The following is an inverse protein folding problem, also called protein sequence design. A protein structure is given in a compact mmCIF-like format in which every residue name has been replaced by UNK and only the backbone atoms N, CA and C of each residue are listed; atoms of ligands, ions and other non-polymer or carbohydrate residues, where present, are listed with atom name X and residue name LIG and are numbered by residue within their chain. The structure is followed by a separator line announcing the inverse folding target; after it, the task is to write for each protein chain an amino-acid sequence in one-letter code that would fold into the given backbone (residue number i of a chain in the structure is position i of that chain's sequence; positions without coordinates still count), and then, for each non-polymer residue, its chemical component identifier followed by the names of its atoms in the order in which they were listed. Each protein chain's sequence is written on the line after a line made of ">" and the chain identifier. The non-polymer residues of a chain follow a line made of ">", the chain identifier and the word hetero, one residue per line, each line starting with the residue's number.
data_IF_880175510406
#
_entry.id   IF_880175510406
#
_cell.length_a   1.000
_cell.length_b   1.000
_cell.length_c   1.000
_cell.angle_alpha   90.00
_cell.angle_beta   90.00
_cell.angle_gamma   90.00
#
_symmetry.space_group_name_H-M   'P 1'
#
loop_
_entity.id
_entity.type
_entity.pdbx_description
1 polymer ?
#
# COMPACT_ATOMS: atom_id res chain seq x y z
N UNK A 1 5.00 14.59 -9.92
CA UNK A 1 5.01 14.66 -11.50
C UNK A 1 5.72 16.02 -11.82
N UNK A 2 6.71 16.67 -12.56
CA UNK A 2 6.77 17.57 -12.90
C UNK A 2 7.00 17.83 -15.03
N UNK A 3 6.97 18.78 -15.26
CA UNK A 3 7.46 19.16 -16.75
C UNK A 3 7.61 20.63 -17.01
N UNK A 4 7.95 20.73 -17.77
CA UNK A 4 8.33 22.17 -18.52
C UNK A 4 7.85 22.32 -19.66
N UNK A 5 7.12 23.63 -20.57
CA UNK A 5 6.69 23.76 -21.68
C UNK A 5 8.10 24.68 -22.62
N UNK A 6 8.88 25.26 -21.71
CA UNK A 6 10.16 26.70 -22.37
C UNK A 6 10.74 26.36 -21.14
N UNK A 7 11.75 27.18 -21.78
CA UNK A 7 12.80 28.43 -20.64
C UNK A 7 12.58 28.77 -19.67
N UNK A 8 13.44 28.77 -18.43
CA UNK A 8 12.98 28.78 -17.10
C UNK A 8 11.50 28.48 -16.75
N UNK A 9 10.44 28.06 -17.41
CA UNK A 9 9.53 27.02 -16.67
C UNK A 9 9.69 25.54 -16.29
N UNK A 10 9.40 25.84 -14.88
CA UNK A 10 8.54 24.68 -14.45
C UNK A 10 7.32 24.43 -13.74
N UNK A 11 6.63 22.96 -14.11
CA UNK A 11 5.06 23.07 -13.57
C UNK A 11 5.09 21.86 -13.17
N UNK A 12 4.83 21.71 -11.80
CA UNK A 12 4.89 20.80 -10.95
C UNK A 12 3.42 20.43 -10.44
N UNK A 13 2.95 18.80 -10.64
CA UNK A 13 1.57 18.22 -10.45
C UNK A 13 1.74 16.99 -8.79
N UNK A 14 0.98 17.33 -8.42
CA UNK A 14 0.43 16.07 -7.37
C UNK A 14 -0.70 15.69 -6.89
N UNK A 15 -0.91 14.73 -6.17
CA UNK A 15 -2.25 14.26 -6.06
C UNK A 15 -2.67 15.14 -4.25
N UNK A 16 -3.74 15.65 -4.25
CA UNK A 16 -3.95 16.23 -2.88
C UNK A 16 -4.37 14.81 -2.27
N UNK A 17 -5.03 14.84 -0.74
CA UNK A 17 -4.95 14.09 0.61
C UNK A 17 -7.26 13.73 -0.16
N UNK A 18 -7.49 15.17 -0.42
CA UNK A 18 -8.79 15.09 -1.35
C UNK A 18 -8.90 14.70 -3.01
N UNK A 19 -8.14 13.89 -2.83
CA UNK A 19 -8.05 13.35 -4.48
C UNK A 19 -8.29 14.48 -5.46
N UNK A 20 -8.32 15.79 -5.38
CA UNK A 20 -7.84 16.72 -6.33
C UNK A 20 -6.02 16.89 -6.90
N UNK A 21 -6.50 17.34 -8.40
CA UNK A 21 -4.70 17.49 -9.19
C UNK A 21 -4.18 18.66 -8.48
N UNK A 22 -3.02 18.79 -7.03
CA UNK A 22 -2.72 20.41 -7.21
C UNK A 22 -1.58 20.65 -8.12
N UNK A 23 -1.59 21.88 -8.39
CA UNK A 23 -0.91 22.26 -9.60
C UNK A 23 0.12 23.46 -8.73
N UNK A 24 1.27 23.51 -8.96
CA UNK A 24 2.31 24.80 -8.57
C UNK A 24 3.76 25.02 -9.83
N UNK A 25 3.97 26.18 -9.88
CA UNK A 25 4.70 26.53 -11.44
C UNK A 25 5.86 27.29 -10.50
N UNK A 26 6.87 27.72 -11.29
CA UNK A 26 7.83 28.45 -11.33
C UNK A 26 7.57 29.14 -13.02
N UNK A 27 7.59 30.05 -12.67
CA UNK A 27 7.55 31.34 -14.24
C UNK A 27 8.80 32.34 -14.54
N UNK A 28 9.79 31.88 -13.96
CA UNK A 28 11.31 32.22 -14.51
C UNK A 28 11.73 33.56 -13.21
N UNK A 29 10.85 33.73 -12.13
CA UNK A 29 10.93 34.71 -10.90
C UNK A 29 10.78 34.24 -10.01
N UNK A 30 10.19 33.55 -9.85
CA UNK A 30 9.08 33.10 -8.02
C UNK A 30 8.58 31.67 -8.58
N UNK A 31 8.35 30.92 -7.20
CA UNK A 31 7.31 29.98 -7.28
C UNK A 31 6.38 30.61 -7.15
N UNK A 32 4.97 30.12 -7.61
CA UNK A 32 3.64 30.69 -7.85
C UNK A 32 2.95 29.70 -6.33
N UNK A 33 1.91 30.43 -6.01
CA UNK A 33 1.20 29.34 -4.85
C UNK A 33 0.45 27.96 -5.29
N UNK A 34 0.09 27.20 -4.56
CA UNK A 34 -0.79 26.18 -5.12
C UNK A 34 -2.07 26.27 -5.46
N UNK A 35 -2.18 26.08 -6.37
CA UNK A 35 -3.43 25.83 -6.70
C UNK A 35 -4.41 24.38 -6.85
N UNK A 36 -5.62 23.98 -7.11
CA UNK A 36 -6.47 22.78 -7.50
C UNK A 36 -6.82 23.07 -8.21
N UNK A 37 -6.67 21.77 -9.00
CA UNK A 37 -7.65 21.36 -10.89
C UNK A 37 -8.23 20.34 -10.60
N UNK A 38 -9.95 20.45 -10.34
CA UNK A 38 -10.07 18.61 -10.14
C UNK A 38 -11.88 18.97 -10.44
N UNK A 39 -12.38 17.66 -9.79
CA UNK A 39 -13.46 17.65 -10.05
C UNK A 39 -14.54 17.47 -8.89
N UNK A 40 -14.61 18.20 -7.89
CA UNK A 40 -14.80 18.50 -6.44
C UNK A 40 -16.72 18.46 -6.41
N UNK A 41 -17.05 19.15 -7.75
CA UNK A 41 -18.41 18.77 -8.31
C UNK A 41 -18.80 17.21 -8.60
N UNK A 42 -18.49 16.64 -9.23
CA UNK A 42 -18.46 15.17 -9.70
C UNK A 42 -18.36 14.18 -8.65
N UNK A 43 -18.14 13.87 -7.12
CA UNK A 43 -17.93 13.08 -6.66
C UNK A 43 -16.84 12.15 -6.66
N UNK A 44 -16.00 12.55 -8.44
CA UNK A 44 -15.04 11.34 -8.33
C UNK A 44 -13.40 11.78 -8.00
N UNK A 45 -12.33 10.87 -6.82
CA UNK A 45 -11.65 11.06 -7.26
C UNK A 45 -10.22 11.12 -7.98
N UNK A 46 -9.04 11.74 -7.76
CA UNK A 46 -8.36 11.14 -8.52
C UNK A 46 -7.32 10.26 -7.64
N UNK A 47 -7.08 9.35 -7.86
CA UNK A 47 -6.31 8.00 -7.03
C UNK A 47 -5.27 7.39 -7.22
N UNK A 48 -4.41 7.81 -8.52
CA UNK A 48 -3.19 7.56 -9.17
C UNK A 48 -2.40 8.99 -9.44
N UNK A 49 -1.16 8.59 -9.49
CA UNK A 49 0.41 9.62 -9.75
C UNK A 49 -0.39 10.22 -10.83
N UNK A 50 -0.24 11.63 -11.49
CA UNK A 50 -0.59 11.93 -12.43
C UNK A 50 0.58 11.82 -13.81
N UNK A 51 0.22 12.16 -14.84
CA UNK A 51 0.69 12.35 -16.19
C UNK A 51 0.71 13.25 -16.72
N UNK A 52 2.14 14.14 -16.78
CA UNK A 52 2.05 15.35 -17.49
C UNK A 52 3.00 15.25 -18.35
N UNK A 53 2.75 16.04 -19.85
CA UNK A 53 3.46 16.11 -20.76
C UNK A 53 2.78 17.86 -22.02
N UNK A 54 4.26 18.22 -22.12
CA UNK A 54 4.05 18.95 -22.82
C UNK A 54 4.18 18.80 -24.63
N UNK A 55 3.94 19.43 -25.33
CA UNK A 55 4.22 19.19 -26.90
C UNK A 55 4.58 20.82 -27.67
N UNK A 56 4.36 21.58 -26.83
CA UNK A 56 4.73 22.58 -27.00
C UNK A 56 4.63 24.38 -25.85
N UNK A 57 5.21 25.42 -26.22
CA UNK A 57 5.47 26.42 -25.33
C UNK A 57 3.60 26.68 -25.14
N UNK A 58 3.29 27.30 -23.94
CA UNK A 58 2.21 27.53 -23.50
C UNK A 58 1.16 26.29 -23.19
N UNK A 59 1.70 25.06 -22.84
CA UNK A 59 0.93 24.11 -23.36
C UNK A 59 1.53 22.89 -22.63
N UNK A 60 0.52 22.53 -21.16
CA UNK A 60 0.52 21.16 -20.69
C UNK A 60 -0.46 20.11 -20.94
N UNK A 61 -0.30 18.90 -20.94
CA UNK A 61 -1.47 18.37 -21.03
C UNK A 61 -1.48 16.97 -19.80
N UNK A 62 -2.27 16.81 -18.89
CA UNK A 62 -1.72 16.16 -17.67
C UNK A 62 -2.93 14.99 -17.59
N UNK A 63 -2.95 14.04 -17.41
CA UNK A 63 -3.64 12.79 -17.25
C UNK A 63 -3.82 11.89 -15.87
N UNK A 64 -4.87 11.91 -15.07
CA UNK A 64 -4.97 11.35 -14.32
C UNK A 64 -5.75 9.73 -14.03
N UNK A 65 -5.67 8.76 -13.44
CA UNK A 65 -6.83 7.72 -13.04
C UNK A 65 -7.49 8.46 -12.05
N UNK A 66 -8.89 7.98 -11.81
CA UNK A 66 -9.96 8.37 -11.10
C UNK A 66 -10.44 6.96 -10.34
N UNK A 67 -11.23 6.91 -9.02
CA UNK A 67 -11.76 5.61 -8.45
C UNK A 67 -12.92 5.19 -9.20
N UNK A 68 -13.98 6.12 -10.05
CA UNK A 68 -14.47 5.47 -11.40
C UNK A 68 -13.78 4.39 -12.40
N UNK A 69 -12.37 4.10 -12.20
CA UNK A 69 -11.79 3.74 -13.35
C UNK A 69 -11.61 4.59 -14.03
N UNK A 70 -12.24 5.77 -14.84
CA UNK A 70 -11.72 7.02 -15.83
C UNK A 70 -10.12 7.17 -15.62
N UNK A 71 -9.59 7.64 -16.83
CA UNK A 71 -8.61 8.34 -17.12
C UNK A 71 -9.19 9.74 -17.14
N UNK A 72 -8.76 10.90 -17.00
CA UNK A 72 -8.94 12.25 -16.87
C UNK A 72 -7.81 13.01 -17.25
N UNK A 73 -8.48 14.10 -18.08
CA UNK A 73 -7.91 14.81 -18.66
C UNK A 73 -7.98 16.28 -18.49
N UNK A 74 -6.60 16.99 -18.13
CA UNK A 74 -6.56 18.51 -17.69
C UNK A 74 -5.85 19.23 -18.79
N UNK A 75 -5.67 20.29 -19.43
CA UNK A 75 -4.80 21.07 -19.99
C UNK A 75 -4.79 22.57 -19.79
N UNK A 76 -3.51 22.82 -19.61
CA UNK A 76 -3.33 24.48 -19.59
C UNK A 76 -3.26 24.78 -21.02
N UNK A 77 -3.79 26.01 -21.73
CA UNK A 77 -3.91 26.51 -23.29
C UNK A 77 -3.39 28.40 -23.20
N UNK A 78 -2.02 28.65 -22.87
CA UNK A 78 -2.06 29.82 -22.95
C UNK A 78 -2.36 30.72 -21.33
N UNK A 79 -3.28 30.49 -21.00
CA UNK A 79 -3.37 31.13 -19.81
C UNK A 79 -4.18 31.01 -18.83
N UNK A 80 -4.79 29.48 -19.00
CA UNK A 80 -6.13 28.70 -18.04
C UNK A 80 -5.92 27.12 -18.22
N UNK A 81 -5.80 26.64 -17.09
CA UNK A 81 -6.41 25.19 -17.07
C UNK A 81 -7.62 24.89 -17.58
N UNK A 82 -7.99 24.06 -18.58
CA UNK A 82 -9.57 24.15 -18.81
C UNK A 82 -9.48 22.24 -18.28
N UNK A 83 -10.74 21.75 -18.72
CA UNK A 83 -10.99 20.31 -17.94
C UNK A 83 -11.88 20.33 -17.08
N UNK A 84 -11.67 18.96 -16.05
CA UNK A 84 -11.10 17.58 -16.94
C UNK A 84 -12.12 17.14 -17.45
N UNK A 85 -11.92 16.57 -18.92
CA UNK A 85 -12.37 15.78 -19.61
C UNK A 85 -12.54 14.15 -19.07
N UNK A 86 -13.03 13.53 -19.51
CA UNK A 86 -13.09 12.32 -18.95
C UNK A 86 -12.74 11.35 -20.37
N UNK A 87 -11.45 10.70 -20.35
CA UNK A 87 -11.33 9.88 -21.67
C UNK A 87 -11.98 8.91 -21.58
N UNK A 88 -12.61 8.04 -20.42
CA UNK A 88 -13.04 7.01 -20.34
C UNK A 88 -12.29 6.14 -19.59
N UNK A 89 -12.66 4.64 -19.37
CA UNK A 89 -11.95 3.64 -18.75
C UNK A 89 -11.23 2.48 -20.20
N UNK A 90 -10.48 1.72 -19.75
CA UNK A 90 -9.74 0.97 -21.06
C UNK A 90 -10.43 -0.60 -20.45
N UNK A 91 -11.31 -1.10 -21.35
CA UNK A 91 -11.88 -2.37 -20.78
C UNK A 91 -13.39 -2.07 -20.06
N UNK A 92 -13.57 -2.65 -19.14
CA UNK A 92 -14.82 -2.64 -18.30
C UNK A 92 -15.17 -1.71 -17.08
N UNK A 93 -16.01 -1.56 -16.30
CA UNK A 93 -15.91 -1.09 -15.53
C UNK A 93 -16.11 -2.22 -13.49
N UNK A 94 -15.20 -2.53 -13.20
CA UNK A 94 -14.89 -3.49 -12.23
C UNK A 94 -15.90 -3.15 -10.55
N UNK A 95 -16.55 -4.21 -10.51
CA UNK A 95 -17.56 -3.91 -9.08
C UNK A 95 -16.73 -3.86 -8.00
N UNK A 96 -15.27 -3.31 -8.15
CA UNK A 96 -14.26 -2.91 -6.82
C UNK A 96 -13.53 -3.85 -6.41
N UNK A 97 -12.50 -3.71 -5.96
CA UNK A 97 -11.22 -2.49 -6.28
C UNK A 97 -11.08 -2.43 -7.15
N UNK A 98 -11.32 -1.25 -8.42
CA UNK A 98 -10.59 -1.25 -9.51
C UNK A 98 -9.34 -1.37 -9.52
N UNK A 99 -8.34 -1.74 -10.33
CA UNK A 99 -7.10 -1.54 -10.73
C UNK A 99 -6.95 -0.07 -11.36
N UNK A 100 -6.35 0.90 -11.04
CA UNK A 100 -6.05 2.03 -11.54
C UNK A 100 -4.75 2.57 -11.24
N UNK A 101 -3.82 1.97 -12.09
CA UNK A 101 -2.61 2.31 -11.56
C UNK A 101 -2.59 3.66 -12.74
N UNK A 102 -1.41 5.01 -12.51
CA UNK A 102 -0.82 5.85 -13.37
C UNK A 102 -1.07 5.83 -14.79
N UNK A 103 -1.30 6.62 -15.38
CA UNK A 103 -1.57 6.86 -16.75
C UNK A 103 -0.23 7.33 -16.93
N UNK A 104 0.36 6.56 -18.30
CA UNK A 104 1.91 7.33 -19.02
C UNK A 104 1.54 7.82 -20.26
N UNK A 105 1.66 9.38 -20.10
CA UNK A 105 1.93 10.55 -21.57
C UNK A 105 2.91 10.93 -22.33
N UNK A 106 2.99 10.59 -23.73
CA UNK A 106 4.21 11.33 -24.89
C UNK A 106 3.09 12.25 -25.35
N UNK A 107 4.17 12.99 -25.83
CA UNK A 107 4.58 13.80 -27.04
C UNK A 107 5.13 13.20 -28.07
N UNK A 108 4.41 12.64 -29.25
CA UNK A 108 5.06 11.92 -30.34
C UNK A 108 5.28 13.36 -31.18
N UNK A 109 4.53 14.44 -31.42
CA UNK A 109 4.63 15.46 -32.38
C UNK A 109 4.72 16.63 -31.59
N UNK A 110 4.33 17.76 -31.88
CA UNK A 110 3.81 18.88 -31.63
C UNK A 110 2.26 18.76 -32.15
N UNK A 111 1.20 19.40 -31.13
CA UNK A 111 0.18 18.44 -30.88
C UNK A 111 -0.64 16.98 -31.12
N UNK A 112 0.09 16.44 -30.80
CA UNK A 112 0.10 14.90 -31.09
C UNK A 112 0.52 13.90 -30.07
N UNK A 113 -0.14 13.53 -29.61
CA UNK A 113 -0.11 12.84 -27.97
C UNK A 113 -0.10 10.74 -27.75
N UNK A 114 0.26 10.46 -27.33
CA UNK A 114 -0.02 9.03 -27.01
C UNK A 114 -0.13 8.95 -25.47
N UNK A 115 -1.11 8.48 -24.95
CA UNK A 115 -1.32 8.25 -23.37
C UNK A 115 -1.65 6.94 -23.45
N UNK A 116 -0.50 6.16 -22.48
CA UNK A 116 -0.92 4.81 -22.48
C UNK A 116 -1.39 4.33 -21.29
N UNK A 117 -2.10 3.50 -20.83
CA UNK A 117 -2.97 3.28 -19.72
C UNK A 117 -3.53 1.94 -19.18
N UNK A 118 -2.85 1.47 -17.95
CA UNK A 118 -3.92 -0.11 -16.98
C UNK A 118 -5.07 0.12 -17.70
N UNK A 119 -5.83 -0.64 -17.43
CA UNK A 119 -7.27 -1.07 -17.72
C UNK A 119 -7.80 -2.25 -16.79
N UNK A 120 -9.42 -2.66 -16.48
CA UNK A 120 -9.50 -3.86 -16.24
C UNK A 120 -10.42 -4.54 -17.36
N UNK A 121 -9.79 -5.60 -17.38
CA UNK A 121 -10.56 -7.09 -18.11
C UNK A 121 -11.69 -7.52 -17.12
N UNK A 122 -12.93 -7.23 -17.30
CA UNK A 122 -13.86 -7.78 -16.64
C UNK A 122 -15.04 -8.84 -17.05
N UNK A 123 -15.42 -9.73 -16.44
CA UNK A 123 -16.60 -10.84 -16.97
C UNK A 123 -17.97 -10.15 -17.02
N UNK A 124 -18.65 -11.12 -17.47
CA UNK A 124 -20.47 -10.60 -17.80
C UNK A 124 -20.83 -9.65 -16.42
N UNK A 125 -20.69 -9.98 -15.16
CA UNK A 125 -21.22 -9.72 -14.12
C UNK A 125 -19.99 -8.78 -13.39
N UNK A 126 -18.89 -8.04 -14.07
CA UNK A 126 -18.61 -7.25 -13.59
C UNK A 126 -16.98 -7.20 -12.89
N UNK A 127 -16.60 -8.51 -12.38
CA UNK A 127 -15.52 -9.10 -11.60
C UNK A 127 -14.43 -8.77 -12.74
N UNK A 128 -13.46 -8.42 -12.31
CA UNK A 128 -11.82 -8.47 -12.48
C UNK A 128 -11.51 -10.11 -12.95
N UNK A 129 -11.57 -10.05 -14.18
CA UNK A 129 -10.57 -11.19 -14.97
C UNK A 129 -9.14 -11.24 -15.01
N UNK A 130 -8.52 -10.28 -15.09
CA UNK A 130 -7.16 -9.60 -15.81
C UNK A 130 -6.96 -8.20 -16.06
N UNK A 131 -5.89 -7.73 -15.61
CA UNK A 131 -5.74 -6.53 -15.90
C UNK A 131 -5.01 -6.32 -17.32
N UNK A 132 -5.30 -5.17 -18.29
CA UNK A 132 -5.31 -4.77 -19.66
C UNK A 132 -4.32 -3.72 -19.63
N UNK A 133 -3.39 -3.43 -20.70
CA UNK A 133 -2.59 -2.37 -20.94
C UNK A 133 -3.02 -1.98 -22.16
N UNK A 134 -3.24 -0.50 -22.27
CA UNK A 134 -3.46 0.01 -23.46
C UNK A 134 -2.89 1.19 -24.14
N UNK A 135 -3.92 1.79 -25.58
CA UNK A 135 -3.43 3.04 -25.25
C UNK A 135 -4.49 3.68 -26.18
N UNK A 136 -4.47 5.40 -26.24
CA UNK A 136 -5.49 6.46 -26.70
C UNK A 136 -4.36 7.40 -27.22
N UNK A 137 -4.71 7.86 -28.52
CA UNK A 137 -3.73 8.79 -29.19
C UNK A 137 -4.57 10.16 -29.56
N UNK A 138 -4.11 11.73 -29.53
CA UNK A 138 -4.40 12.76 -29.92
C UNK A 138 -3.92 13.11 -31.34
N UNK A 139 -5.04 13.04 -32.48
CA UNK A 139 -4.53 12.98 -33.71
C UNK A 139 -4.35 15.09 -33.99
N UNK A 140 -4.48 15.73 -32.71
CA UNK A 140 -4.53 17.32 -33.15
C UNK A 140 -6.24 17.79 -33.20
N UNK A 141 -6.90 17.22 -33.04
CA UNK A 141 -8.45 17.30 -33.34
C UNK A 141 -9.21 16.59 -32.29
N UNK A 142 -9.09 14.87 -32.47
CA UNK A 142 -9.64 14.61 -31.34
C UNK A 142 -8.86 13.40 -30.78
N UNK A 143 -9.57 12.62 -29.54
CA UNK A 143 -9.29 11.46 -28.83
C UNK A 143 -9.75 10.29 -29.70
N UNK A 144 -9.00 9.42 -30.35
CA UNK A 144 -9.21 8.10 -31.56
C UNK A 144 -9.24 6.92 -30.18
N UNK A 145 -10.25 5.92 -30.10
CA UNK A 145 -10.94 5.25 -29.31
C UNK A 145 -9.66 4.46 -28.39
N UNK A 146 -9.90 3.87 -27.47
CA UNK A 146 -8.67 2.69 -26.56
C UNK A 146 -8.42 1.35 -27.37
N UNK A 147 -7.42 1.57 -27.41
CA UNK A 147 -6.98 0.43 -28.44
C UNK A 147 -6.27 -0.59 -27.34
N UNK A 148 -6.18 -2.04 -27.22
CA UNK A 148 -5.61 -2.94 -25.89
C UNK A 148 -4.42 -3.42 -26.72
N UNK A 149 -3.70 -3.48 -26.07
CA UNK A 149 -2.44 -4.73 -26.28
C UNK A 149 -2.45 -5.98 -25.78
N UNK A 150 -3.79 -6.05 -24.97
CA UNK A 150 -3.92 -7.54 -24.24
C UNK A 150 -3.60 -7.82 -22.82
N UNK A 151 -3.89 -8.53 -22.55
CA UNK A 151 -3.34 -8.92 -21.09
C UNK A 151 -1.87 -8.72 -21.13
N UNK A 152 -2.22 -7.75 -19.67
CA UNK A 152 -0.60 -7.86 -19.07
C UNK A 152 0.14 -8.40 -17.26
N UNK A 153 1.14 -8.88 -17.28
CA UNK A 153 1.49 -9.09 -15.90
C UNK A 153 1.84 -7.74 -15.53
N UNK A 154 1.18 -7.37 -14.19
CA UNK A 154 1.81 -6.11 -13.52
C UNK A 154 3.64 -6.46 -13.23
N UNK A 155 4.39 -6.36 -13.74
CA UNK A 155 5.57 -6.67 -12.72
C UNK A 155 5.54 -6.36 -11.11
N UNK A 156 4.71 -5.40 -10.76
CA UNK A 156 4.64 -4.92 -9.62
C UNK A 156 3.38 -4.84 -8.81
N UNK A 157 3.04 -6.50 -9.01
CA UNK A 157 1.62 -6.99 -8.51
C UNK A 157 1.76 -8.23 -7.31
N UNK A 158 1.25 -7.87 -6.23
CA UNK A 158 2.05 -8.95 -5.11
C UNK A 158 0.60 -8.97 -3.95
N UNK A 159 1.06 -10.56 -4.00
CA UNK A 159 -0.14 -10.96 -2.92
C UNK A 159 0.63 -10.92 -1.63
N UNK A 160 0.04 -10.44 -0.33
CA UNK A 160 1.01 -10.96 0.71
C UNK A 160 -0.17 -11.31 1.44
N UNK A 161 0.49 -12.71 2.28
CA UNK A 161 0.29 -13.52 3.23
C UNK A 161 1.02 -13.89 4.97
N UNK A 162 0.00 -14.12 5.53
CA UNK A 162 0.53 -15.82 6.59
C UNK A 162 -0.37 -16.55 6.34
N UNK A 163 0.93 -17.90 6.23
CA UNK A 163 0.65 -18.62 5.23
C UNK A 163 0.50 -20.00 6.44
N UNK A 164 1.04 -19.73 7.46
CA UNK A 164 1.22 -20.61 9.09
C UNK A 164 1.40 -20.10 9.85
N UNK A 165 1.23 -20.82 11.50
CA UNK A 165 1.98 -20.96 12.60
C UNK A 165 2.23 -21.96 13.33
N UNK A 166 3.08 -21.78 13.61
CA UNK A 166 3.78 -23.20 14.68
C UNK A 166 3.72 -22.78 16.29
N UNK A 167 3.05 -22.82 16.96
CA UNK A 167 3.19 -22.79 18.68
C UNK A 167 4.11 -23.94 19.11
N UNK A 168 5.49 -23.49 19.40
CA UNK A 168 6.44 -24.71 19.59
C UNK A 168 6.09 -24.48 21.19
N UNK A 169 6.17 -23.20 22.37
CA UNK A 169 5.54 -22.92 23.71
C UNK A 169 4.40 -22.34 23.32
N UNK A 170 3.22 -22.98 23.99
CA UNK A 170 2.51 -21.88 24.38
C UNK A 170 2.06 -20.91 25.72
N UNK A 171 1.81 -19.74 25.45
CA UNK A 171 1.69 -18.65 26.85
C UNK A 171 1.23 -19.15 27.70
N UNK A 172 -0.19 -19.51 27.80
CA UNK A 172 -0.81 -20.98 28.50
C UNK A 172 -1.26 -21.98 28.64
N UNK A 173 -1.09 -22.70 29.26
CA UNK A 173 -1.41 -24.21 28.86
C UNK A 173 -3.06 -24.81 28.73
N UNK A 174 -4.07 -23.86 29.67
CA UNK A 174 -5.61 -23.90 29.60
C UNK A 174 -6.07 -23.17 29.07
N UNK A 175 -5.91 -21.97 28.91
CA UNK A 175 -6.60 -20.91 28.05
C UNK A 175 -6.09 -20.49 27.24
N UNK A 176 -5.20 -20.74 26.02
CA UNK A 176 -4.22 -19.86 24.88
C UNK A 176 -5.38 -19.39 23.86
N UNK A 177 -6.24 -18.15 23.80
CA UNK A 177 -7.11 -18.12 22.44
C UNK A 177 -6.05 -17.20 21.70
N UNK A 178 -5.51 -17.27 20.78
CA UNK A 178 -4.43 -17.01 19.75
C UNK A 178 -5.63 -16.33 18.37
N UNK A 179 -5.33 -15.05 18.20
CA UNK A 179 -6.16 -14.61 17.39
C UNK A 179 -4.65 -13.77 16.29
N UNK A 180 -5.04 -13.85 15.18
CA UNK A 180 -3.55 -13.61 14.25
C UNK A 180 -4.45 -12.39 13.58
N UNK A 181 -3.56 -11.02 13.38
CA UNK A 181 -4.10 -10.21 12.54
C UNK A 181 -2.66 -10.02 11.48
N UNK A 182 -3.23 -9.52 10.41
CA UNK A 182 -2.10 -8.84 9.20
C UNK A 182 -2.70 -7.62 9.23
N UNK A 183 -1.70 -6.57 8.93
CA UNK A 183 -2.04 -5.22 7.94
C UNK A 183 -0.90 -5.01 7.14
N UNK A 184 -1.52 -4.38 5.84
CA UNK A 184 -0.96 -3.73 4.71
C UNK A 184 -1.28 -2.47 4.14
N UNK A 185 -0.19 -1.73 4.40
CA UNK A 185 -0.22 -0.22 3.64
C UNK A 185 0.31 -0.03 2.79
N UNK A 186 0.07 0.46 1.65
CA UNK A 186 0.65 0.23 -0.09
C UNK A 186 1.23 2.10 -0.41
N UNK A 187 2.10 2.70 -0.05
CA UNK A 187 2.39 4.43 -0.65
C UNK A 187 1.53 4.98 0.96
N UNK A 188 0.67 5.60 -0.11
CA UNK A 188 -0.23 6.85 1.07
C UNK A 188 -1.97 6.04 0.66
N UNK A 189 -1.63 4.62 0.56
CA UNK A 189 -3.33 3.95 0.54
C UNK A 189 -3.40 3.92 1.72
N UNK A 190 -5.21 3.73 1.70
CA UNK A 190 -5.25 3.61 3.28
C UNK A 190 -5.29 1.71 3.80
N UNK A 191 -4.64 1.81 4.95
CA UNK A 191 -4.25 0.19 5.67
C UNK A 191 -5.49 -0.15 5.36
N UNK A 192 -5.15 -1.56 5.34
CA UNK A 192 -5.71 -3.10 4.92
C UNK A 192 -5.54 -3.98 6.22
N UNK A 193 -6.57 -4.07 7.02
CA UNK A 193 -6.35 -4.97 8.06
C UNK A 193 -7.26 -6.48 7.66
N UNK A 194 -6.76 -7.58 8.20
CA UNK A 194 -7.50 -9.24 8.01
C UNK A 194 -7.02 -9.69 9.48
N UNK A 195 -8.28 -9.97 9.91
CA UNK A 195 -8.52 -10.97 11.03
C UNK A 195 -8.61 -11.99 11.22
N UNK A 196 -7.85 -13.31 11.61
CA UNK A 196 -8.05 -14.54 12.12
C UNK A 196 -8.33 -15.19 13.29
N UNK A 197 -9.57 -15.59 13.55
CA UNK A 197 -9.68 -15.84 15.03
C UNK A 197 -9.54 -17.45 15.18
N UNK A 198 -8.27 -18.12 15.56
CA UNK A 198 -7.71 -19.14 15.94
C UNK A 198 -8.49 -20.06 17.17
N UNK A 199 -9.34 -20.06 18.17
CA UNK A 199 -9.34 -20.30 19.37
C UNK A 199 -8.62 -20.92 20.09
N UNK A 200 -8.63 -22.47 20.96
CA UNK A 200 -7.98 -22.34 22.07
C UNK A 200 -6.37 -23.14 21.33
N UNK A 201 -5.61 -22.89 21.63
CA UNK A 201 -3.91 -23.35 20.96
C UNK A 201 -3.02 -23.56 22.52
N UNK A 202 -3.40 -23.42 23.34
CA UNK A 202 -2.86 -23.84 25.12
C UNK A 202 -2.83 -25.00 25.14
N UNK A 203 -1.68 -25.44 25.86
CA UNK A 203 -1.38 -26.95 25.90
C UNK A 203 0.39 -27.24 25.87
N UNK A 204 0.73 -28.31 26.07
CA UNK A 204 2.40 -28.54 26.09
C UNK A 204 2.52 -29.63 24.55
N UNK A 205 1.17 -29.58 23.82
CA UNK A 205 1.65 -30.22 22.39
C UNK A 205 2.40 -29.06 21.51
N UNK A 206 2.65 -29.22 20.46
CA UNK A 206 3.20 -28.70 19.07
C UNK A 206 2.31 -28.58 18.20
N UNK A 207 1.18 -27.12 17.83
CA UNK A 207 0.41 -27.42 17.02
C UNK A 207 0.58 -26.39 16.28
N UNK A 208 0.40 -26.68 14.77
CA UNK A 208 0.65 -26.08 13.65
C UNK A 208 -1.18 -25.80 13.16
N UNK A 209 -1.31 -24.35 12.42
CA UNK A 209 -2.55 -23.83 11.52
C UNK A 209 -1.96 -22.99 10.38
N UNK A 210 -2.50 -23.59 9.40
CA UNK A 210 -2.99 -22.81 8.40
C UNK A 210 -4.32 -21.30 8.54
N UNK A 211 -3.00 -20.16 8.42
CA UNK A 211 -3.80 -19.06 8.60
C UNK A 211 -4.37 -18.45 7.37
N UNK A 212 -4.96 -19.10 6.26
CA UNK A 212 -5.44 -18.43 5.09
C UNK A 212 -6.52 -17.34 5.37
N UNK A 213 -7.08 -16.89 6.02
CA UNK A 213 -7.99 -15.51 6.51
C UNK A 213 -7.07 -14.61 6.96
N UNK A 214 -5.88 -14.19 6.57
CA UNK A 214 -4.94 -12.98 6.77
C UNK A 214 -4.04 -13.03 5.58
N UNK A 215 -5.12 -13.53 4.24
CA UNK A 215 -4.45 -12.90 2.94
C UNK A 215 -4.99 -12.14 2.47
N UNK A 216 -4.38 -11.04 1.46
CA UNK A 216 -4.94 -9.89 1.03
C UNK A 216 -5.37 -10.33 -0.50
N UNK A 217 -6.07 -9.49 -0.92
CA UNK A 217 -6.12 -9.17 -2.30
C UNK A 217 -4.86 -8.98 -3.24
N UNK A 218 -4.39 -8.85 -4.15
CA UNK A 218 -3.20 -8.81 -4.91
C UNK A 218 -3.04 -7.45 -5.06
N UNK A 219 -2.61 -6.67 -4.43
CA UNK A 219 -2.19 -4.90 -4.31
C UNK A 219 -0.73 -4.54 -5.28
N UNK A 220 -1.03 -3.59 -6.03
CA UNK A 220 -0.02 -3.03 -6.75
C UNK A 220 0.89 -2.41 -5.90
N UNK A 221 1.96 -2.94 -6.28
CA UNK A 221 3.28 -1.80 -5.11
C UNK A 221 3.97 -1.22 -6.20
N UNK A 222 4.05 0.18 -6.59
CA UNK A 222 4.70 0.61 -7.66
C UNK A 222 6.40 0.79 -7.23
N UNK A 223 7.19 1.02 -8.11
CA UNK A 223 8.66 0.60 -8.00
C UNK A 223 9.17 1.98 -6.99
N UNK A 224 8.34 2.94 -7.00
CA UNK A 224 9.26 4.17 -6.00
C UNK A 224 8.22 4.04 -4.94
N UNK A 225 7.18 3.32 -4.63
CA UNK A 225 6.07 3.47 -2.96
C UNK A 225 6.87 2.36 -2.70
N UNK A 226 6.52 2.48 -1.51
CA UNK A 226 6.46 1.34 -0.39
C UNK A 226 5.75 0.40 -0.02
N UNK A 227 5.88 -0.97 0.61
CA UNK A 227 5.04 -1.97 1.30
C UNK A 227 5.32 -2.02 2.53
N UNK A 228 4.51 -1.83 3.38
CA UNK A 228 4.47 -1.80 4.53
C UNK A 228 3.25 -3.52 5.38
N UNK A 229 3.82 -4.76 5.36
CA UNK A 229 3.22 -5.63 5.62
C UNK A 229 3.45 -6.06 6.67
N UNK A 230 2.43 -5.61 8.06
CA UNK A 230 3.00 -6.30 9.57
C UNK A 230 1.84 -7.24 9.72
N UNK A 231 2.41 -8.00 11.09
CA UNK A 231 1.44 -9.16 11.27
C UNK A 231 1.45 -9.05 13.13
N UNK A 232 0.45 -9.81 13.65
CA UNK A 232 0.43 -9.48 15.23
C UNK A 232 0.05 -10.92 15.71
N UNK A 233 0.16 -11.61 16.53
CA UNK A 233 -0.26 -13.00 17.26
C UNK A 233 -0.38 -12.53 18.24
N UNK A 234 -1.32 -12.33 18.88
CA UNK A 234 -2.00 -12.30 20.40
C UNK A 234 -2.75 -12.98 20.83
N UNK A 235 -2.15 -13.84 21.97
CA UNK A 235 -3.16 -14.39 23.17
C UNK A 235 -4.09 -13.37 23.86
N UNK A 236 -5.09 -13.31 23.46
CA UNK A 236 -6.53 -12.90 24.30
C UNK A 236 -7.19 -13.33 24.98
N UNK A 237 -6.93 -14.42 25.04
CA UNK A 237 -8.06 -15.42 26.24
C UNK A 237 -9.78 -15.10 25.37
N UNK A 238 -10.37 -15.06 26.48
CA UNK A 238 -12.22 -14.78 26.44
C UNK A 238 -12.44 -13.54 26.15
N UNK A 239 -11.11 -12.33 25.56
CA UNK A 239 -11.31 -10.81 25.16
C UNK A 239 -12.78 -11.31 24.47
N UNK A 240 -13.50 -9.78 25.12
CA UNK A 240 -14.54 -9.48 23.83
C UNK A 240 -14.09 -8.94 22.05
N UNK A 241 -14.75 -9.60 21.45
CA UNK A 241 -13.57 -9.45 19.64
C UNK A 241 -13.98 -8.10 19.34
N UNK A 242 -15.09 -7.10 19.37
CA UNK A 242 -15.07 -5.70 19.15
C UNK A 242 -13.94 -5.06 19.91
N UNK A 243 -13.73 -5.57 21.19
CA UNK A 243 -12.46 -4.96 21.77
C UNK A 243 -11.45 -5.05 21.20
N UNK A 244 -10.64 -6.45 21.12
CA UNK A 244 -9.42 -6.91 20.84
C UNK A 244 -9.67 -6.39 18.88
N UNK A 245 -11.00 -6.46 17.86
CA UNK A 245 -10.23 -5.75 16.71
C UNK A 245 -10.09 -4.18 16.57
N UNK A 246 -10.71 -3.56 17.59
CA UNK A 246 -10.22 -2.35 17.64
C UNK A 246 -9.01 -2.21 18.19
N UNK A 247 -8.56 -2.65 19.02
CA UNK A 247 -7.18 -2.72 19.80
C UNK A 247 -6.01 -2.82 18.62
N UNK A 248 -6.61 -4.28 17.78
CA UNK A 248 -5.54 -4.64 16.61
C UNK A 248 -5.39 -3.68 15.68
N UNK A 249 -6.45 -3.58 15.78
CA UNK A 249 -6.35 -2.26 14.12
C UNK A 249 -5.71 -1.34 14.09
N UNK A 250 -5.81 -0.36 15.62
CA UNK A 250 -5.45 0.69 15.57
C UNK A 250 -3.84 0.29 16.20
N UNK A 251 -3.21 -1.30 16.76
CA UNK A 251 -2.07 -1.48 16.58
C UNK A 251 -1.05 -1.53 15.14
N UNK A 252 -1.95 -2.11 14.55
CA UNK A 252 -1.23 -2.30 13.12
C UNK A 252 -1.46 -0.82 12.25
N UNK A 253 -2.10 -0.21 12.04
CA UNK A 253 -2.73 1.28 11.62
C UNK A 253 -1.24 1.76 11.95
N UNK A 254 -0.81 1.84 13.30
CA UNK A 254 -0.07 2.93 14.13
C UNK A 254 1.37 2.27 13.65
N UNK A 255 1.94 0.82 13.72
CA UNK A 255 3.03 0.68 13.25
C UNK A 255 3.14 0.89 11.94
N UNK A 256 1.93 1.04 10.70
CA UNK A 256 2.40 1.29 9.27
C UNK A 256 2.41 2.41 9.22
N UNK A 257 2.02 3.68 9.73
CA UNK A 257 1.82 4.96 10.45
C UNK A 257 3.31 5.35 10.33
N UNK A 258 3.87 4.67 11.65
CA UNK A 258 4.98 4.81 12.17
C UNK A 258 6.21 4.12 11.05
N UNK A 259 6.11 3.46 10.33
CA UNK A 259 7.21 2.73 9.41
C UNK A 259 7.12 3.97 8.24
N UNK A 260 6.01 4.73 7.74
CA UNK A 260 5.97 5.45 6.57
C UNK A 260 6.30 6.72 7.14
N UNK A 261 5.95 7.57 7.99
CA UNK A 261 6.64 8.80 8.90
C UNK A 261 8.16 8.54 9.04
N UNK A 262 8.66 7.23 9.53
CA UNK A 262 10.38 7.11 9.67
C UNK A 262 10.98 7.03 8.36
N UNK A 263 10.19 6.31 7.22
CA UNK A 263 10.18 7.06 5.38
C UNK A 263 10.72 7.75 5.12
N UNK A 264 9.59 8.44 5.23
CA UNK A 264 9.21 10.17 4.64
C UNK A 264 9.94 11.10 5.37
N UNK A 265 10.78 10.82 6.51
CA UNK A 265 11.69 12.08 7.79
C UNK A 265 12.80 11.34 6.77
N UNK A 266 13.53 10.43 6.11
CA UNK A 266 15.07 9.97 6.09
C UNK A 266 14.61 10.67 4.44
N UNK A 267 13.85 10.72 3.70
CA UNK A 267 13.73 11.19 2.54
C UNK A 267 13.38 12.16 2.47
N UNK A 268 13.11 13.23 2.99
CA UNK A 268 12.80 14.49 3.34
C UNK A 268 14.73 15.21 4.16
N UNK A 269 15.25 14.70 4.16
CA UNK A 269 16.60 15.00 4.67
C UNK A 269 17.90 14.70 3.58
N UNK A 270 17.44 14.38 2.26
CA UNK A 270 18.25 14.36 1.36
C UNK A 270 18.67 12.72 0.83
N UNK A 271 18.39 11.76 1.67
CA UNK A 271 19.14 10.97 1.54
C UNK A 271 19.33 10.12 0.35
N UNK A 272 19.64 9.79 -0.61
CA UNK A 272 19.49 9.21 -1.77
C UNK A 272 19.12 7.73 -1.77
N UNK A 273 19.53 6.94 -0.46
CA UNK A 273 18.37 5.81 0.01
C UNK A 273 18.17 6.03 1.71
N UNK A 274 17.09 5.18 1.25
CA UNK A 274 16.59 4.63 2.95
C UNK A 274 17.60 3.28 3.45
N UNK A 275 18.99 3.95 4.27
CA UNK A 275 19.46 3.00 4.75
C UNK A 275 18.41 2.57 5.57
N UNK A 276 17.80 3.07 6.79
CA UNK A 276 16.80 2.56 7.90
C UNK A 276 16.05 3.56 8.07
N UNK A 277 14.81 1.99 8.38
CA UNK A 277 13.74 2.74 9.52
C UNK A 277 13.93 2.20 10.75
N UNK A 278 13.63 3.70 11.71
CA UNK A 278 13.94 3.84 13.00
C UNK A 278 12.90 3.11 13.34
N UNK A 279 12.85 1.58 14.50
CA UNK A 279 11.19 1.14 14.89
C UNK A 279 12.04 0.85 16.61
N UNK A 280 12.59 1.46 17.12
CA UNK A 280 13.42 1.28 18.62
C UNK A 280 14.19 1.63 18.05
N UNK A 281 15.05 0.58 18.24
CA UNK A 281 16.62 0.04 17.96
C UNK A 281 17.09 -0.31 16.02
N UNK A 282 16.22 -0.46 15.54
CA UNK A 282 16.46 -1.14 14.05
C UNK A 282 16.63 -0.50 13.62
N UNK A 283 18.11 -0.63 12.72
CA UNK A 283 18.76 0.80 11.57
C UNK A 283 18.96 -0.10 10.09
N UNK A 284 18.29 -0.85 9.33
CA UNK A 284 18.36 -1.00 7.95
C UNK A 284 16.70 -1.50 7.35
N UNK A 285 17.33 -1.01 5.84
CA UNK A 285 15.99 -1.48 4.91
C UNK A 285 16.56 -2.37 3.83
N UNK A 286 16.01 -3.91 3.75
CA UNK A 286 14.30 -4.18 4.20
C UNK A 286 14.47 -4.59 6.01
N UNK A 287 13.68 -3.54 6.46
CA UNK A 287 13.37 -4.18 7.69
C UNK A 287 12.21 -5.54 7.89
N UNK A 288 12.90 -6.93 8.21
CA UNK A 288 12.65 -8.04 8.54
C UNK A 288 12.65 -8.28 9.62
N UNK A 289 11.89 -8.00 10.39
CA UNK A 289 12.08 -8.79 11.56
C UNK A 289 11.33 -8.72 12.77
N UNK A 290 11.42 -9.37 13.98
CA UNK A 290 10.44 -9.76 15.16
C UNK A 290 10.86 -8.28 15.83
N UNK A 291 9.82 -7.71 16.27
CA UNK A 291 9.88 -5.91 17.03
C UNK A 291 9.17 -6.73 18.58
N UNK A 292 8.40 -7.93 19.15
CA UNK A 292 8.46 -8.53 19.76
C UNK A 292 8.73 -8.26 21.44
N UNK A 293 10.18 -8.12 21.39
CA UNK A 293 11.22 -7.54 22.42
C UNK A 293 11.44 -6.09 22.34
N UNK A 294 11.03 -5.14 21.29
CA UNK A 294 11.15 -3.82 21.39
C UNK A 294 9.79 -3.19 21.48
N UNK A 295 8.22 -3.67 21.84
CA UNK A 295 7.54 -3.52 22.41
C UNK A 295 7.78 -1.72 23.24
N UNK A 296 7.82 -0.99 22.49
CA UNK A 296 8.54 0.38 23.02
C UNK A 296 7.04 1.06 24.23
N UNK A 297 7.28 2.09 24.97
CA UNK A 297 5.93 2.12 25.86
C UNK A 297 4.83 2.67 25.04
N UNK A 298 4.77 3.48 23.85
CA UNK A 298 3.57 3.84 23.05
C UNK A 298 2.93 2.58 22.45
N UNK A 299 3.33 1.31 22.08
CA UNK A 299 2.69 0.60 21.70
C UNK A 299 2.22 -0.28 23.31
N UNK A 300 2.32 -0.42 23.80
CA UNK A 300 2.08 -0.83 25.29
C UNK A 300 0.62 -0.60 25.63
N UNK A 301 0.83 0.97 25.26
CA UNK A 301 -0.65 1.81 25.53
C UNK A 301 -1.17 1.47 24.40
N UNK A 302 -1.22 1.22 23.54
CA UNK A 302 -2.40 0.94 22.11
C UNK A 302 -2.93 0.18 22.21
N UNK A 303 -2.52 -1.14 22.46
CA UNK A 303 -2.83 -2.57 23.11
C UNK A 303 -2.90 -2.77 24.66
N UNK A 304 -2.65 -2.15 25.56
CA UNK A 304 -2.50 -2.11 27.19
C UNK A 304 -3.76 -2.61 27.63
N UNK A 305 -4.82 -2.40 26.88
CA UNK A 305 -6.38 -3.05 27.75
C UNK A 305 -6.48 -4.37 27.14
N UNK A 306 -5.48 -4.99 26.34
CA UNK A 306 -5.78 -6.50 26.31
C UNK A 306 -4.82 -6.78 27.39
N UNK A 307 -3.93 -6.49 27.92
CA UNK A 307 -3.06 -7.39 28.60
C UNK A 307 -3.17 -7.02 30.36
N UNK A 308 -4.33 -7.88 30.38
CA UNK A 308 -4.82 -7.94 32.15
C UNK A 308 -3.73 -9.15 32.53
N UNK A 309 -3.13 -8.67 33.80
CA UNK A 309 -1.49 -9.42 34.05
C UNK A 309 -2.38 -10.85 34.95
N UNK A 310 -3.47 -11.07 35.24
CA UNK A 310 -3.78 -11.83 35.36
C UNK A 310 -4.44 -13.03 34.56
N UNK A 311 -4.39 -12.84 33.38
CA UNK A 311 -5.34 -14.19 31.69
C UNK A 311 -4.28 -14.68 31.48
N UNK A 312 -2.95 -14.03 31.44
CA UNK A 312 -1.19 -14.51 30.34
C UNK A 312 -1.95 -14.21 28.97
N UNK A 313 -2.75 -12.78 29.23
CA UNK A 313 -2.84 -12.07 27.69
C UNK A 313 -1.36 -11.84 27.17
N UNK A 314 -1.60 -11.76 25.90
CA UNK A 314 -0.53 -10.82 25.09
C UNK A 314 0.01 -11.12 23.56
N UNK A 315 0.73 -10.56 23.42
CA UNK A 315 1.28 -10.80 22.09
C UNK A 315 2.57 -11.84 22.30
N UNK A 316 2.30 -12.72 21.19
CA UNK A 316 3.19 -13.50 21.13
C UNK A 316 3.86 -13.68 19.71
N UNK A 317 3.37 -12.83 18.86
CA UNK A 317 4.49 -12.97 17.74
C UNK A 317 4.05 -11.87 17.16
N UNK A 318 5.08 -10.55 16.63
CA UNK A 318 4.75 -9.76 15.93
C UNK A 318 6.21 -9.48 15.02
N UNK A 319 5.72 -9.19 13.70
CA UNK A 319 7.19 -8.55 12.90
C UNK A 319 6.89 -7.56 12.07
N UNK A 320 7.68 -6.89 11.34
CA UNK A 320 7.31 -5.71 10.20
C UNK A 320 8.33 -6.19 9.30
N UNK A 321 7.54 -5.90 7.88
CA UNK A 321 8.05 -5.94 6.80
C UNK A 321 7.71 -4.49 5.90
N UNK A 322 9.16 -4.51 5.89
CA UNK A 322 8.78 -3.01 5.24
C UNK A 322 9.98 -3.19 3.76
N UNK A 323 9.33 -2.43 3.05
CA UNK A 323 9.81 -3.13 1.26
C UNK A 323 9.72 -2.55 0.45
N UNK A 324 10.36 -1.79 -0.61
CA UNK A 324 10.68 -0.37 -1.25
C UNK A 324 10.23 -1.60 -2.73
N UNK A 325 9.14 -0.80 -3.40
CA UNK A 325 8.64 -1.78 -4.51
C UNK A 325 9.69 -2.22 -5.70
N UNK A 326 11.01 -1.69 -5.87
CA UNK A 326 11.47 -1.55 -6.43
C UNK A 326 12.63 -3.41 -5.80
N UNK A 327 12.66 -3.04 -4.58
CA UNK A 327 13.21 -4.48 -4.05
C UNK A 327 12.53 -5.76 -3.77
N UNK A 328 11.11 -5.78 -3.65
CA UNK A 328 10.31 -6.43 -3.63
C UNK A 328 10.28 -6.70 -4.66
N UNK A 329 10.15 -6.25 -6.07
CA UNK A 329 10.48 -6.81 -7.79
C UNK A 329 11.10 -7.29 -7.72
N UNK A 330 13.18 -7.01 -7.46
CA UNK A 330 13.46 -7.89 -7.28
C UNK A 330 13.88 -9.23 -6.51
N UNK A 331 13.26 -9.08 -5.74
CA UNK A 331 13.41 -9.80 -4.82
C UNK A 331 12.65 -11.25 -4.67
N UNK A 332 11.08 -11.10 -5.59
CA UNK A 332 10.24 -11.52 -6.46
C UNK A 332 10.33 -12.10 -7.70
N UNK A 333 11.50 -12.12 -8.08
CA UNK A 333 11.60 -12.18 -9.76
C UNK A 333 11.88 -13.67 -10.14
N UNK A 334 11.97 -14.55 -9.08
CA UNK A 334 12.21 -16.29 -9.24
C UNK A 334 10.63 -17.04 -8.36
N UNK A 335 9.91 -16.17 -8.24
CA UNK A 335 8.50 -17.06 -7.45
C UNK A 335 8.13 -16.47 -6.40
N UNK A 336 8.55 -15.73 -5.63
CA UNK A 336 7.99 -15.15 -4.34
C UNK A 336 9.15 -14.63 -3.29
N UNK A 337 8.89 -14.37 -2.19
CA UNK A 337 9.47 -14.23 -0.89
C UNK A 337 8.71 -15.61 0.10
N UNK A 338 9.21 -16.28 0.77
CA UNK A 338 8.87 -16.89 1.15
C UNK A 338 9.55 -17.02 3.02
N UNK A 339 9.48 -16.44 4.33
CA UNK A 339 10.13 -16.74 5.39
C UNK A 339 9.58 -17.08 6.00
N UNK A 340 10.53 -17.63 7.40
CA UNK A 340 9.97 -18.44 8.46
C UNK A 340 10.41 -17.68 9.59
N UNK A 341 9.45 -16.65 10.56
CA UNK A 341 10.72 -16.10 11.19
C UNK A 341 10.04 -16.39 12.80
N UNK A 342 11.03 -17.05 13.58
CA UNK A 342 10.79 -17.29 14.89
C UNK A 342 10.60 -16.47 15.86
N UNK A 343 9.41 -16.16 17.04
CA UNK A 343 9.54 -14.89 17.60
C UNK A 343 9.50 -15.73 19.65
N UNK A 344 10.65 -15.62 19.97
CA UNK A 344 10.76 -16.09 21.25
C UNK A 344 9.63 -14.93 21.79
N UNK A 345 8.87 -15.16 22.50
CA UNK A 345 7.96 -14.46 23.40
C UNK A 345 9.00 -13.77 24.91
N UNK A 346 7.55 -12.87 25.36
CA UNK A 346 8.72 -12.00 26.75
C UNK A 346 7.96 -13.17 27.75
N UNK A 347 9.10 -12.68 28.98
CA UNK A 347 8.28 -13.71 30.18
C UNK A 347 6.97 -13.46 30.43
N UNK A 348 5.84 -15.06 30.76
CA UNK A 348 4.78 -14.76 30.95
C UNK A 348 4.66 -14.39 32.46
N UNK A 349 3.62 -13.56 32.49
CA UNK A 349 3.37 -13.23 34.12
C UNK A 349 3.16 -14.14 35.29
N UNK A 350 3.89 -14.49 36.15
CA UNK A 350 3.97 -15.28 37.33
C UNK A 350 2.78 -16.08 37.36
N UNK A 351 2.55 -17.33 37.03
CA UNK A 351 1.63 -18.46 37.32
C UNK A 351 0.70 -18.93 35.60
N UNK A 352 1.58 -17.94 35.04
CA UNK A 352 1.79 -18.46 33.40
C UNK A 352 2.52 -19.20 33.22
N UNK A 353 2.32 -20.10 32.20
CA UNK A 353 3.20 -21.04 31.65
C UNK A 353 4.81 -20.51 31.70
N UNK A 354 5.52 -21.53 30.63
CA UNK A 354 6.88 -21.13 29.67
C UNK A 354 6.75 -19.70 29.01
N UNK A 355 7.86 -19.40 28.72
CA UNK A 355 8.28 -18.56 27.75
C UNK A 355 7.56 -19.01 26.44
N UNK A 356 6.79 -18.07 26.05
CA UNK A 356 5.85 -18.00 24.92
C UNK A 356 6.97 -18.48 23.51
N UNK A 357 6.97 -19.75 22.52
CA UNK A 357 7.99 -19.03 21.50
C UNK A 357 6.91 -19.98 20.32
N UNK A 358 7.06 -18.82 19.32
CA UNK A 358 6.13 -19.35 18.00
C UNK A 358 6.95 -18.86 16.63
N UNK A 359 6.34 -19.56 15.95
CA UNK A 359 7.63 -19.63 14.40
C UNK A 359 5.83 -19.25 13.34
N UNK A 360 6.51 -18.01 12.59
CA UNK A 360 5.37 -17.88 12.21
C UNK A 360 5.94 -17.28 10.56
N UNK A 361 4.80 -18.21 9.10
CA UNK A 361 5.73 -17.96 7.89
C UNK A 361 5.10 -17.30 7.47
N UNK A 362 5.37 -16.36 6.79
CA UNK A 362 4.64 -15.71 5.40
C UNK A 362 5.52 -15.96 4.08
N UNK A 363 4.50 -15.11 3.23
CA UNK A 363 4.96 -15.18 2.02
C UNK A 363 4.44 -13.79 1.44
N UNK A 364 5.32 -13.41 0.26
CA UNK A 364 4.70 -11.92 -0.72
C UNK A 364 5.08 -12.85 -2.17
N UNK A 365 3.66 -13.21 -2.99
CA UNK A 365 3.97 -13.44 -4.46
C UNK A 365 3.44 -12.69 -5.32
N UNK A 366 4.30 -12.79 -6.20
CA UNK A 366 4.48 -11.97 -7.68
C UNK A 366 2.85 -12.28 -8.42
N UNK A 367 2.42 -11.84 -8.60
CA UNK A 367 0.67 -12.59 -9.55
C UNK A 367 0.26 -11.99 -10.75
#
# INVERSE_FOLDING_TARGET
>A
MAVSWGENRLDVFALADDGRLAHKWWDGILWNEWEYLGLQASGTNLVATPSAVAWGPERLDVFASADDGAVYHFWFAGDTFEGPESLGHLGGTPVAPAFTPSPTAIAVAPNRLSLFAPGNQVDREGNLVAPLMGYRTWDGSIWRNWTTFGNYGLPCRYQFSVDFFTVNTARSLNQDTDTVQSTLKVGNSATQTATQYMGNWGGTELKQAQVQAVTFAPATVELCEYAVFNYQIVNSAEADKNVLDSALNKAGESLADYAVSSIMKALGQGLTAITSIEVGTITSVPVIGTILSLLSPWLIDQVGSLFSAGRCDGAVALEQVVLPGRDLHLATATGGITETTDHPGTDSPVGCGSNSDYSVTWSIKRT
#
